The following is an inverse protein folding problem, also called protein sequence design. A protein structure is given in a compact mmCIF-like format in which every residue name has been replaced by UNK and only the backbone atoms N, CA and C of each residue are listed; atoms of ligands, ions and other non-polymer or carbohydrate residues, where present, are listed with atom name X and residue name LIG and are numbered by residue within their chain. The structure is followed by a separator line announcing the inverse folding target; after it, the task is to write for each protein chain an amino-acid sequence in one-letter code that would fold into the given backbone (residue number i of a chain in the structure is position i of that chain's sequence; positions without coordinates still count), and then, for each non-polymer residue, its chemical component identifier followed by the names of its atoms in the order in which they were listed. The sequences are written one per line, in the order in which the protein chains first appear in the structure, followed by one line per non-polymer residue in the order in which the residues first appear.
data_IF_431033347756
#
_entry.id   IF_431033347756
#
_cell.length_a   1.000
_cell.length_b   1.000
_cell.length_c   1.000
_cell.angle_alpha   90.00
_cell.angle_beta   90.00
_cell.angle_gamma   90.00
#
_symmetry.space_group_name_H-M   'P 1'
#
loop_
_entity.id
_entity.type
_entity.pdbx_description
1 polymer ?
#
# COMPACT_ATOMS: atom_id res chain seq x y z
N UNK A 1 -9.18 21.35 17.91
CA UNK A 1 -8.97 20.81 16.85
C UNK A 1 -8.86 21.23 15.53
N UNK A 2 -7.97 20.44 15.14
CA UNK A 2 -7.74 20.81 13.82
C UNK A 2 -8.70 20.54 12.60
N UNK A 3 -9.18 20.56 11.51
CA UNK A 3 -10.17 19.60 10.54
C UNK A 3 -8.82 18.49 9.84
N UNK A 4 -9.82 17.54 9.66
CA UNK A 4 -8.86 16.35 9.15
C UNK A 4 -8.45 17.10 7.59
N UNK A 5 -9.11 17.34 6.71
CA UNK A 5 -8.63 18.19 5.58
C UNK A 5 -6.88 18.80 5.62
N UNK A 6 -6.74 19.43 6.86
CA UNK A 6 -5.47 19.96 6.71
C UNK A 6 -4.71 19.15 7.40
N UNK A 7 -5.38 17.94 8.09
CA UNK A 7 -4.51 16.84 8.43
C UNK A 7 -3.89 16.08 7.00
N UNK A 8 -4.43 16.20 6.00
CA UNK A 8 -3.67 15.36 4.95
C UNK A 8 -2.90 16.37 4.22
N UNK A 9 -2.93 17.36 4.14
CA UNK A 9 -2.05 17.83 3.46
C UNK A 9 -0.82 18.35 3.99
N UNK A 10 -0.10 17.35 5.27
CA UNK A 10 1.06 17.25 5.43
C UNK A 10 1.69 15.91 4.69
N UNK A 11 0.53 14.99 4.32
CA UNK A 11 1.06 13.55 4.27
C UNK A 11 1.11 13.79 2.23
N UNK A 12 2.89 12.86 2.33
CA UNK A 12 3.19 13.05 0.89
C UNK A 12 3.01 11.71 0.58
N UNK A 13 3.12 11.17 -0.47
CA UNK A 13 3.14 9.57 -1.19
C UNK A 13 4.40 10.02 -2.30
N UNK A 14 4.98 8.03 -2.33
CA UNK A 14 5.83 8.12 -3.04
C UNK A 14 5.85 7.03 -3.85
N UNK A 15 6.95 6.29 -4.54
CA UNK A 15 6.52 4.94 -4.95
C UNK A 15 8.17 4.36 -5.40
N UNK A 16 8.65 3.55 -4.63
CA UNK A 16 9.93 3.21 -4.75
C UNK A 16 10.11 1.90 -6.01
N UNK A 17 10.42 2.16 -7.12
CA UNK A 17 10.63 1.56 -8.46
C UNK A 17 11.21 -0.21 -8.60
N UNK A 18 12.66 0.27 -7.69
CA UNK A 18 13.63 -0.57 -6.94
C UNK A 18 12.93 -1.50 -6.17
N UNK A 19 11.81 -1.69 -5.27
CA UNK A 19 11.79 -2.26 -4.35
C UNK A 19 10.32 -2.76 -4.73
N UNK A 20 9.53 -1.78 -5.15
CA UNK A 20 7.91 -2.37 -5.98
C UNK A 20 7.09 -1.50 -4.59
N UNK A 21 7.47 -0.47 -3.73
CA UNK A 21 7.37 -0.23 -2.49
C UNK A 21 6.25 1.25 -2.33
N UNK A 22 5.05 0.86 -2.29
CA UNK A 22 4.47 2.40 -1.96
C UNK A 22 4.28 2.75 -0.64
N UNK A 23 4.66 4.58 -0.69
CA UNK A 23 5.40 4.53 0.38
C UNK A 23 4.19 6.01 1.21
N UNK A 24 4.40 6.05 2.00
CA UNK A 24 3.39 7.51 2.59
C UNK A 24 4.14 8.19 3.82
N UNK A 25 4.76 9.06 3.82
CA UNK A 25 5.01 10.11 5.15
C UNK A 25 4.21 11.47 5.29
N UNK A 26 4.03 11.40 6.87
CA UNK A 26 3.62 12.90 7.37
C UNK A 26 4.73 13.77 7.89
N UNK A 27 4.99 15.15 7.00
CA UNK A 27 5.73 15.92 7.11
C UNK A 27 5.54 16.50 8.42
N UNK A 28 6.79 16.33 9.46
CA UNK A 28 7.00 17.44 10.43
C UNK A 28 6.12 18.66 10.47
N UNK A 29 5.32 19.10 11.27
CA UNK A 29 4.41 20.62 11.16
C UNK A 29 5.24 21.32 12.12
N UNK A 30 6.16 20.97 12.79
CA UNK A 30 7.17 21.81 14.16
C UNK A 30 8.35 21.52 13.87
N UNK A 31 9.63 21.90 14.36
CA UNK A 31 10.50 21.38 14.92
C UNK A 31 10.59 20.31 15.84
N UNK A 32 11.11 19.68 15.88
CA UNK A 32 11.00 18.39 17.01
C UNK A 32 9.94 17.09 16.72
N UNK A 33 8.77 17.57 15.59
CA UNK A 33 7.49 16.88 15.09
C UNK A 33 8.17 15.45 14.78
N UNK A 34 7.58 14.44 14.86
CA UNK A 34 7.71 13.27 14.36
C UNK A 34 7.21 12.95 12.90
N UNK A 35 8.53 12.48 12.24
CA UNK A 35 8.02 12.20 10.73
C UNK A 35 7.89 10.77 10.01
N UNK A 36 6.63 10.31 10.92
CA UNK A 36 6.59 8.91 10.42
C UNK A 36 6.74 8.52 9.11
N UNK A 37 7.07 7.02 8.62
CA UNK A 37 7.13 6.73 7.29
C UNK A 37 5.80 5.62 7.46
N UNK A 38 4.79 4.88 6.10
CA UNK A 38 4.38 4.07 6.20
C UNK A 38 4.45 4.02 4.57
N UNK A 39 4.54 2.29 4.75
CA UNK A 39 4.92 1.39 3.81
C UNK A 39 3.51 0.21 3.27
N UNK A 40 3.13 0.22 1.86
CA UNK A 40 2.30 -1.01 1.45
C UNK A 40 3.50 -1.60 0.50
N UNK A 41 2.96 -3.31 0.36
CA UNK A 41 3.82 -3.85 -1.08
C UNK A 41 2.83 -4.87 -1.14
N UNK A 42 3.21 -5.44 -2.32
CA UNK A 42 2.22 -6.31 -2.54
C UNK A 42 3.14 -7.60 -2.99
N UNK A 43 2.97 -9.00 -2.68
CA UNK A 43 3.78 -9.91 -2.66
C UNK A 43 2.78 -11.31 -3.10
N UNK A 44 3.60 -12.36 -4.02
CA UNK A 44 3.19 -13.43 -3.70
C UNK A 44 4.47 -14.47 -3.79
N UNK A 45 4.04 -16.18 -4.08
CA UNK A 45 4.90 -16.95 -4.28
C UNK A 45 5.25 -16.71 -5.82
N UNK A 46 4.16 -16.67 -6.47
CA UNK A 46 4.72 -16.97 -8.16
C UNK A 46 4.69 -15.34 -8.45
N UNK A 47 5.20 -15.07 -9.92
CA UNK A 47 5.43 -13.61 -10.63
C UNK A 47 4.02 -13.03 -10.83
N UNK A 48 3.90 -11.99 -10.71
CA UNK A 48 2.73 -11.09 -11.36
C UNK A 48 2.81 -11.19 -13.13
N UNK A 49 1.40 -11.15 -13.31
CA UNK A 49 1.59 -10.86 -14.92
C UNK A 49 1.49 -9.19 -14.94
N UNK A 50 2.78 -8.68 -15.40
CA UNK A 50 2.58 -7.38 -16.28
C UNK A 50 3.01 -6.45 -14.38
N UNK A 51 3.14 -5.03 -14.84
CA UNK A 51 3.23 -4.08 -13.65
C UNK A 51 2.45 -4.28 -12.95
N UNK A 52 2.77 -3.83 -11.45
CA UNK A 52 1.97 -3.69 -10.46
C UNK A 52 1.69 -1.89 -10.65
N UNK A 53 0.48 -1.63 -10.83
CA UNK A 53 0.14 -0.10 -10.95
C UNK A 53 -0.20 0.48 -9.16
N UNK A 54 -0.50 1.64 -8.82
CA UNK A 54 -0.90 2.06 -7.96
C UNK A 54 -1.86 3.43 -7.70
N UNK A 55 -2.48 4.03 -6.91
CA UNK A 55 -3.40 4.94 -6.81
C UNK A 55 -2.95 5.50 -5.58
N UNK A 56 -3.22 6.77 -5.03
CA UNK A 56 -2.61 7.58 -3.74
C UNK A 56 -3.56 8.47 -4.00
N UNK A 57 -4.85 8.90 -5.12
CA UNK A 57 -5.66 9.86 -4.95
C UNK A 57 -6.94 9.63 -4.59
N UNK A 58 -7.35 9.14 -3.48
CA UNK A 58 -8.80 8.64 -3.55
C UNK A 58 -9.66 9.46 -4.14
N UNK A 59 -9.56 10.46 -4.80
CA UNK A 59 -10.24 11.08 -5.88
C UNK A 59 -10.30 10.38 -7.34
N UNK A 60 -9.07 10.23 -7.62
CA UNK A 60 -9.08 9.08 -8.87
C UNK A 60 -9.38 7.93 -8.88
N UNK A 61 -9.29 7.05 -7.59
CA UNK A 61 -9.73 5.82 -7.18
C UNK A 61 -11.54 5.34 -7.50
N UNK A 62 -12.12 6.67 -6.79
CA UNK A 62 -13.69 6.44 -6.52
C UNK A 62 -13.72 6.80 -7.98
N UNK A 63 -13.05 8.20 -8.42
CA UNK A 63 -14.21 8.59 -9.75
C UNK A 63 -15.04 9.68 -9.64
N UNK A 64 -15.37 10.52 -10.45
CA UNK A 64 -16.40 11.75 -9.60
C UNK A 64 -17.52 10.82 -10.41
N UNK A 65 -18.87 11.37 -9.54
CA UNK A 65 -20.09 10.91 -9.25
C UNK A 65 -20.22 9.42 -8.57
N UNK A 66 -18.87 8.69 -8.27
CA UNK A 66 -19.31 7.60 -7.66
C UNK A 66 -18.93 7.47 -6.25
N UNK A 67 -18.85 6.19 -5.77
CA UNK A 67 -18.59 5.92 -4.21
C UNK A 67 -17.91 4.52 -3.71
N UNK A 68 -17.60 4.51 -2.65
CA UNK A 68 -16.46 3.38 -2.45
C UNK A 68 -17.34 1.99 -2.66
N UNK A 69 -18.55 1.98 -2.59
CA UNK A 69 -19.02 0.66 -3.21
C UNK A 69 -18.94 0.26 -4.79
N UNK A 70 -18.77 1.45 -5.66
CA UNK A 70 -18.59 1.35 -7.09
C UNK A 70 -17.45 2.32 -7.44
N UNK A 71 -16.63 2.43 -6.86
CA UNK A 71 -15.26 3.18 -7.54
C UNK A 71 -15.14 2.96 -8.95
N UNK A 72 -14.32 4.17 -9.78
CA UNK A 72 -14.10 3.74 -10.95
C UNK A 72 -12.80 2.75 -11.18
N UNK A 73 -12.17 2.47 -10.49
CA UNK A 73 -11.20 1.60 -10.32
C UNK A 73 -11.51 0.42 -10.24
N UNK A 74 -12.38 -0.03 -10.48
CA UNK A 74 -13.00 -1.45 -10.22
C UNK A 74 -13.78 -1.88 -11.81
N UNK A 75 -14.29 -0.72 -12.12
CA UNK A 75 -14.37 -1.03 -14.07
C UNK A 75 -13.14 -1.62 -14.99
N UNK A 76 -13.80 -2.86 -15.47
CA UNK A 76 -12.94 -3.54 -16.19
C UNK A 76 -11.15 -3.14 -17.34
N UNK A 77 -11.84 -1.75 -17.60
CA UNK A 77 -10.77 -1.45 -18.54
C UNK A 77 -10.31 -0.23 -17.76
N UNK A 78 -10.28 0.28 -16.10
CA UNK A 78 -10.00 1.47 -15.48
C UNK A 78 -8.47 1.47 -14.90
N UNK A 79 -7.50 2.20 -15.32
CA UNK A 79 -5.90 1.75 -15.50
C UNK A 79 -5.91 2.57 -13.70
N UNK A 80 -5.24 2.44 -13.12
CA UNK A 80 -4.70 2.66 -11.72
C UNK A 80 -3.26 3.93 -13.02
N UNK A 81 -3.49 5.16 -12.43
CA UNK A 81 -2.85 6.04 -13.22
C UNK A 81 -1.59 6.42 -12.20
N UNK A 82 -0.69 5.86 -11.76
CA UNK A 82 0.28 5.74 -10.59
C UNK A 82 0.63 6.94 -10.16
N UNK A 83 -0.45 7.92 -9.72
CA UNK A 83 -0.74 9.04 -8.83
C UNK A 83 0.38 8.89 -7.95
N UNK A 84 1.38 9.83 -7.41
CA UNK A 84 2.23 10.04 -6.22
C UNK A 84 2.03 11.52 -5.74
N UNK A 85 2.76 11.77 -4.56
CA UNK A 85 3.04 12.90 -4.46
C UNK A 85 2.13 13.77 -3.10
N UNK A 86 2.03 14.84 -3.39
CA UNK A 86 0.57 15.73 -2.72
C UNK A 86 -0.41 15.63 -2.82
N UNK A 87 -1.33 14.72 -2.75
CA UNK A 87 -2.58 14.39 -2.64
C UNK A 87 -3.46 15.36 -1.87
N UNK A 88 -4.99 15.30 -2.22
CA UNK A 88 -5.76 16.18 -0.44
C UNK A 88 -6.88 15.12 -0.45
N UNK A 89 -6.48 14.17 -0.21
CA UNK A 89 -7.02 13.04 0.28
C UNK A 89 -5.99 11.34 0.10
N UNK A 90 -5.32 11.45 0.74
CA UNK A 90 -4.66 9.70 0.36
C UNK A 90 -4.71 8.85 0.31
N UNK A 91 -4.29 7.97 -0.03
CA UNK A 91 -5.20 6.55 0.33
C UNK A 91 -3.74 5.64 -0.08
N UNK A 92 -3.31 4.61 -0.06
CA UNK A 92 -2.72 3.87 -0.41
C UNK A 92 -3.38 2.27 -1.30
N UNK A 93 -3.45 2.39 -2.63
CA UNK A 93 -3.93 1.33 -3.40
C UNK A 93 -2.56 0.73 -4.31
N UNK A 94 -3.08 -0.33 -4.38
CA UNK A 94 -1.88 -1.45 -4.88
C UNK A 94 -3.02 -2.19 -5.81
N UNK A 95 -2.39 -2.63 -7.64
CA UNK A 95 -3.56 -3.67 -8.17
C UNK A 95 -2.24 -4.41 -8.80
N UNK A 96 -2.30 -5.73 -8.76
CA UNK A 96 -1.21 -6.31 -9.40
C UNK A 96 -2.44 -7.19 -10.10
N UNK A 97 -2.03 -8.22 -11.51
CA UNK A 97 -2.68 -9.39 -11.92
C UNK A 97 -2.30 -10.82 -12.00
N UNK A 98 -2.42 -11.91 -12.12
CA UNK A 98 -2.27 -12.79 -11.60
C UNK A 98 -3.08 -13.98 -12.46
N UNK A 99 -2.39 -14.95 -12.97
CA UNK A 99 -3.14 -16.38 -13.95
C UNK A 99 -3.46 -17.39 -12.97
N UNK A 100 -4.40 -17.78 -12.85
CA UNK A 100 -4.91 -18.91 -12.11
C UNK A 100 -5.28 -19.78 -12.62
N UNK A 101 -4.81 -21.08 -12.99
CA UNK A 101 -5.33 -22.38 -13.86
C UNK A 101 -6.57 -23.41 -13.04
N UNK A 102 -6.69 -23.64 -14.26
CA UNK A 102 -8.44 -24.70 -13.16
C UNK A 102 -7.76 -25.65 -12.29
N UNK A 103 -8.09 -25.26 -10.92
CA UNK A 103 -7.76 -26.62 -9.76
C UNK A 103 -6.66 -25.77 -9.26
N UNK A 104 -6.09 -24.38 -9.16
CA UNK A 104 -4.97 -24.02 -8.79
C UNK A 104 -5.45 -23.18 -7.36
N UNK A 105 -4.60 -22.66 -6.70
CA UNK A 105 -4.60 -22.19 -5.68
C UNK A 105 -3.39 -20.88 -5.69
N UNK A 106 -3.07 -19.63 -5.77
CA UNK A 106 -2.41 -18.83 -5.02
C UNK A 106 -2.95 -17.40 -4.16
N UNK A 107 -1.53 -17.41 -3.76
CA UNK A 107 -2.01 -16.38 -2.48
C UNK A 107 -0.88 -15.00 -2.34
N UNK A 108 -2.16 -14.48 -2.14
CA UNK A 108 -1.40 -12.82 -2.32
C UNK A 108 -1.46 -12.31 -1.15
N UNK A 109 -0.47 -11.43 -0.72
CA UNK A 109 -0.07 -10.82 0.55
C UNK A 109 -0.35 -9.36 0.24
N UNK A 110 -0.62 -8.79 0.64
CA UNK A 110 -0.67 -7.22 0.99
C UNK A 110 0.01 -7.18 2.41
N UNK A 111 1.13 -6.37 2.27
CA UNK A 111 2.11 -6.32 3.87
C UNK A 111 2.13 -4.83 4.15
N UNK A 112 1.96 -4.08 5.10
CA UNK A 112 1.64 -2.85 5.20
C UNK A 112 2.27 -2.67 6.82
N UNK A 113 3.47 -1.75 6.46
CA UNK A 113 3.86 -1.48 7.77
C UNK A 113 4.28 -0.11 7.84
N UNK A 114 5.18 0.21 9.41
CA UNK A 114 5.51 1.81 9.35
C UNK A 114 7.24 2.06 10.25
N UNK A 115 7.57 2.80 10.15
CA UNK A 115 9.25 3.18 10.63
C UNK A 115 9.28 4.53 10.47
N UNK A 116 10.24 4.50 11.55
CA UNK A 116 10.71 6.09 11.72
C UNK A 116 11.32 7.08 11.00
N UNK A 117 11.70 6.25 9.82
CA UNK A 117 12.60 6.79 8.38
C UNK A 117 12.07 5.53 7.12
N UNK A 118 12.20 6.74 6.18
CA UNK A 118 12.16 5.97 4.39
C UNK A 118 13.06 4.94 4.78
N UNK A 119 13.95 4.87 5.15
CA UNK A 119 15.47 3.98 5.00
C UNK A 119 14.97 2.44 6.20
N UNK A 120 13.88 2.94 6.76
CA UNK A 120 13.69 1.73 7.84
C UNK A 120 12.65 0.81 7.68
N UNK A 121 11.97 1.88 6.47
CA UNK A 121 10.12 1.10 5.92
C UNK A 121 10.34 0.38 4.48
N UNK A 122 11.59 0.97 3.63
CA UNK A 122 12.26 0.04 2.71
C UNK A 122 13.00 -1.46 2.87
N UNK A 123 13.98 -1.06 4.11
CA UNK A 123 14.63 -2.65 4.76
C UNK A 123 13.28 -3.41 5.65
N UNK A 124 12.12 -2.97 5.99
CA UNK A 124 11.11 -3.71 6.23
C UNK A 124 10.21 -4.24 4.73
N UNK A 125 10.36 -3.59 4.38
CA UNK A 125 9.38 -3.85 3.03
C UNK A 125 10.39 -5.03 1.52
N UNK A 126 11.38 -5.03 2.17
CA UNK A 126 12.54 -5.78 1.30
C UNK A 126 12.39 -6.74 2.17
N UNK A 127 12.58 -7.15 3.99
CA UNK A 127 12.12 -8.02 4.27
C UNK A 127 11.16 -9.31 4.33
N UNK A 128 10.05 -8.52 4.09
CA UNK A 128 8.66 -8.78 3.32
C UNK A 128 8.39 -8.97 2.31
N UNK A 129 9.54 -8.75 1.23
CA UNK A 129 9.53 -9.13 -0.13
C UNK A 129 9.26 -11.17 -0.02
N UNK A 130 9.77 -11.46 1.32
CA UNK A 130 9.91 -12.37 0.49
C UNK A 130 8.77 -13.59 1.35
N UNK A 131 8.04 -14.27 1.07
CA UNK A 131 6.40 -14.99 1.69
C UNK A 131 7.22 -15.65 2.85
N UNK A 132 8.03 -16.70 2.94
CA UNK A 132 8.47 -17.34 3.69
C UNK A 132 8.45 -16.42 5.52
N UNK A 133 9.09 -15.00 5.40
CA UNK A 133 8.65 -14.35 6.81
C UNK A 133 7.30 -13.98 6.89
N UNK A 134 6.39 -13.48 6.00
CA UNK A 134 5.16 -13.48 6.19
C UNK A 134 4.52 -14.54 6.54
N UNK A 135 5.02 -15.68 6.42
CA UNK A 135 4.20 -17.42 6.49
C UNK A 135 4.42 -17.26 8.23
N UNK A 136 5.64 -17.33 8.46
CA UNK A 136 6.38 -17.35 9.89
C UNK A 136 5.62 -15.90 10.66
N UNK A 137 5.45 -14.71 10.33
CA UNK A 137 4.13 -14.03 10.87
C UNK A 137 3.04 -14.65 12.02
N UNK A 138 2.64 -15.43 10.97
CA UNK A 138 0.91 -16.00 10.70
C UNK A 138 0.81 -16.83 11.40
N UNK A 139 2.17 -17.64 11.20
CA UNK A 139 2.28 -18.87 12.27
C UNK A 139 2.65 -18.98 13.90
N UNK A 140 3.20 -17.46 13.81
CA UNK A 140 3.09 -16.89 15.12
C UNK A 140 1.95 -16.14 15.84
N UNK A 141 1.16 -15.76 15.42
CA UNK A 141 -0.35 -15.34 15.80
C UNK A 141 -1.20 -16.29 15.69
N UNK A 142 -1.13 -17.55 14.77
CA UNK A 142 -1.91 -18.50 15.48
C UNK A 142 -1.78 -19.20 17.04
N UNK A 143 -0.52 -19.06 17.61
CA UNK A 143 -0.20 -19.83 18.80
C UNK A 143 -0.83 -18.50 20.01
N UNK A 144 -1.09 -17.45 19.79
CA UNK A 144 -1.74 -16.71 21.02
C UNK A 144 -3.44 -16.69 20.40
N UNK A 145 -3.83 -17.60 20.19
CA UNK A 145 -5.45 -17.65 19.88
C UNK A 145 -5.94 -18.89 20.17
N UNK A 146 -5.02 -19.29 21.21
CA UNK A 146 -5.52 -20.47 21.73
C UNK A 146 -5.20 -20.85 23.40
N UNK A 147 -5.93 -19.53 24.00
CA UNK A 147 -6.09 -19.54 25.28
C UNK A 147 -7.74 -19.30 26.01
#
# INVERSE_FOLDING_TARGET
MVHPSFSNLFISTDYDEDSKTLLANRRARAKGDSSPWIFQRVTCEDEFEGAITYETSRLNFIGRNRNLRFPKVMDDDAPLINTVGTVLDPILSLRCSLRIEPGEEKAVYFVTGYGGSKKDVLLLSEKYSKVKYIKRCRGEFTHYTAL
#
